data_IF_203985322840
#
_entry.id   IF_203985322840
#
_cell.length_a   1.000
_cell.length_b   1.000
_cell.length_c   1.000
_cell.angle_alpha   90.00
_cell.angle_beta   90.00
_cell.angle_gamma   90.00
#
_symmetry.space_group_name_H-M   'P 1'
#
loop_
_entity.id
_entity.type
_entity.pdbx_description
1 polymer ?
#
# COMPACT_ATOMS: atom_id res chain seq x y z
N UNK A 1 36.54 -45.35 25.54
CA UNK A 1 36.71 -44.28 24.27
C UNK A 1 35.97 -43.29 24.31
N UNK A 2 35.86 -41.63 24.81
CA UNK A 2 34.70 -41.19 25.04
C UNK A 2 34.87 -39.87 23.83
N UNK A 3 34.29 -39.89 22.70
CA UNK A 3 34.04 -39.47 21.36
C UNK A 3 33.36 -37.56 21.77
N UNK A 4 34.18 -36.76 21.67
CA UNK A 4 34.24 -35.64 22.28
C UNK A 4 33.05 -34.81 20.88
N UNK A 5 32.11 -34.58 21.17
CA UNK A 5 30.95 -33.91 19.62
C UNK A 5 31.91 -32.93 19.79
N UNK A 6 31.97 -32.36 18.53
CA UNK A 6 32.47 -31.05 18.00
C UNK A 6 31.40 -30.34 18.22
N UNK A 7 31.08 -29.41 19.30
CA UNK A 7 30.18 -28.44 18.93
C UNK A 7 30.48 -27.08 18.20
N UNK A 8 29.84 -27.09 16.58
CA UNK A 8 30.09 -26.47 15.50
C UNK A 8 30.34 -24.87 16.03
N UNK A 9 30.67 -24.28 15.82
CA UNK A 9 31.22 -22.53 16.38
C UNK A 9 30.27 -21.61 15.23
N UNK A 10 29.28 -21.62 15.60
CA UNK A 10 28.20 -20.38 14.57
C UNK A 10 28.79 -19.13 14.62
N UNK A 11 29.34 -18.62 13.33
CA UNK A 11 29.34 -17.75 12.82
C UNK A 11 28.76 -16.28 13.30
N UNK A 12 29.33 -16.03 14.33
CA UNK A 12 28.59 -14.19 14.49
C UNK A 12 27.69 -13.71 13.79
N UNK A 13 28.66 -13.59 12.32
CA UNK A 13 27.49 -13.06 11.55
C UNK A 13 26.31 -13.42 11.15
N UNK A 14 25.92 -14.43 11.01
CA UNK A 14 25.05 -15.51 11.15
C UNK A 14 23.87 -15.08 12.26
N UNK A 15 24.46 -15.26 13.48
CA UNK A 15 23.86 -14.88 14.37
C UNK A 15 23.11 -13.48 14.55
N UNK A 16 23.91 -12.69 13.62
CA UNK A 16 23.11 -11.32 13.41
C UNK A 16 22.41 -11.04 12.90
N UNK A 17 22.69 -11.34 11.29
CA UNK A 17 21.57 -11.92 10.44
C UNK A 17 19.96 -12.56 10.69
N UNK A 18 20.47 -13.82 11.62
CA UNK A 18 19.22 -14.22 11.90
C UNK A 18 18.40 -13.30 13.14
N UNK A 19 19.41 -12.63 13.72
CA UNK A 19 18.69 -11.65 14.94
C UNK A 19 17.70 -10.75 14.17
N UNK A 20 18.79 -10.03 13.46
CA UNK A 20 17.99 -9.05 12.41
C UNK A 20 16.71 -9.48 11.62
N UNK A 21 17.17 -10.63 10.94
CA UNK A 21 15.70 -11.41 10.13
C UNK A 21 14.52 -11.15 11.14
N UNK A 22 14.74 -12.24 12.63
CA UNK A 22 13.68 -12.10 13.40
C UNK A 22 12.87 -11.26 13.79
N UNK A 23 14.09 -9.70 13.96
CA UNK A 23 13.82 -8.63 14.73
C UNK A 23 12.54 -8.09 13.25
N UNK A 24 12.56 -8.15 12.11
CA UNK A 24 12.11 -7.57 10.96
C UNK A 24 10.26 -8.70 10.93
N UNK A 25 10.40 -10.15 11.05
CA UNK A 25 9.50 -10.83 11.46
C UNK A 25 8.49 -10.71 12.42
N UNK A 26 8.83 -10.21 13.60
CA UNK A 26 8.45 -10.34 14.89
C UNK A 26 7.64 -8.57 14.81
N UNK A 27 8.41 -7.73 14.22
CA UNK A 27 7.94 -6.49 14.42
C UNK A 27 6.55 -6.48 13.16
N UNK A 28 6.33 -7.33 12.03
CA UNK A 28 5.70 -7.52 10.78
C UNK A 28 4.52 -7.91 11.76
N UNK A 29 5.04 -9.37 12.31
CA UNK A 29 3.45 -9.79 13.18
C UNK A 29 2.52 -8.86 13.97
N UNK A 30 3.48 -8.37 14.86
CA UNK A 30 3.21 -7.30 15.86
C UNK A 30 1.86 -6.35 14.80
N UNK A 31 2.41 -5.93 14.07
CA UNK A 31 1.40 -4.85 12.96
C UNK A 31 0.47 -5.69 12.74
N UNK A 32 0.34 -6.52 12.10
CA UNK A 32 -0.81 -7.80 11.59
C UNK A 32 -1.56 -8.04 13.24
N UNK A 33 -1.35 -8.38 13.78
CA UNK A 33 -1.99 -8.51 15.09
C UNK A 33 -2.64 -7.80 15.86
N UNK A 34 -1.85 -6.51 15.81
CA UNK A 34 -2.80 -4.96 16.39
C UNK A 34 -3.38 -4.74 15.65
N UNK A 35 -3.22 -4.85 14.11
CA UNK A 35 -4.12 -4.44 12.74
C UNK A 35 -5.54 -5.61 12.96
N UNK A 36 -5.00 -6.61 13.55
CA UNK A 36 -6.41 -7.40 13.65
C UNK A 36 -7.43 -7.69 14.74
N UNK A 37 -6.53 -7.13 16.22
CA UNK A 37 -7.47 -6.82 17.27
C UNK A 37 -8.37 -5.83 17.20
N UNK A 38 -7.87 -4.91 16.61
CA UNK A 38 -9.21 -3.58 15.59
C UNK A 38 -9.65 -3.62 15.18
N UNK A 39 -9.66 -5.30 14.53
CA UNK A 39 -11.08 -5.59 13.78
C UNK A 39 -12.26 -5.77 14.61
N UNK A 40 -11.56 -6.36 15.40
CA UNK A 40 -13.13 -7.05 16.84
C UNK A 40 -13.30 -6.13 17.26
N UNK A 41 -13.43 -4.77 17.65
CA UNK A 41 -13.69 -3.58 18.24
C UNK A 41 -14.20 -2.77 17.36
N UNK A 42 -14.00 -2.89 16.11
CA UNK A 42 -14.96 -2.10 15.43
C UNK A 42 -16.25 -2.19 14.96
N UNK A 43 -16.89 -2.13 16.43
CA UNK A 43 -18.24 -1.49 16.66
C UNK A 43 -18.32 0.02 15.84
N UNK A 44 -19.69 -0.83 14.66
CA UNK A 44 -20.12 0.65 13.75
C UNK A 44 -19.12 2.05 13.82
N UNK A 45 -18.08 2.02 13.02
CA UNK A 45 -17.17 3.05 12.30
C UNK A 45 -18.47 3.59 11.70
N UNK A 46 -19.31 3.82 11.57
CA UNK A 46 -20.20 5.10 11.10
C UNK A 46 -19.13 5.59 9.93
N UNK A 47 -18.93 5.05 9.32
CA UNK A 47 -18.21 5.22 7.78
C UNK A 47 -19.44 6.77 7.29
N UNK A 48 -19.05 7.60 6.98
CA UNK A 48 -19.36 8.99 6.44
C UNK A 48 -19.34 8.23 4.38
N UNK A 49 -18.83 7.11 4.28
CA UNK A 49 -18.95 6.25 3.07
C UNK A 49 -20.04 6.58 2.99
N UNK A 50 -20.46 7.93 1.51
CA UNK A 50 -21.58 8.33 0.85
C UNK A 50 -21.83 6.69 0.19
N UNK A 51 -22.86 6.37 0.68
CA UNK A 51 -23.87 4.61 -0.29
C UNK A 51 -24.01 4.94 -1.32
N UNK A 52 -23.48 4.70 -2.27
CA UNK A 52 -23.66 5.14 -3.90
C UNK A 52 -25.24 4.34 -3.67
N UNK A 53 -25.94 5.73 -4.20
CA UNK A 53 -27.66 5.81 -4.72
C UNK A 53 -27.66 4.36 -5.32
N UNK A 54 -28.62 3.80 -5.42
CA UNK A 54 -28.77 2.21 -6.35
C UNK A 54 -28.86 2.22 -7.14
N UNK A 55 -29.68 3.65 -7.93
CA UNK A 55 -30.06 4.37 -9.54
C UNK A 55 -28.33 4.37 -10.31
N UNK A 56 -27.46 3.97 -9.58
CA UNK A 56 -25.72 4.18 -10.11
C UNK A 56 -25.28 2.81 -9.95
N UNK A 57 -26.10 2.11 -9.57
CA UNK A 57 -25.30 0.25 -9.50
C UNK A 57 -25.25 -0.04 -11.09
N UNK A 58 -26.44 0.21 -11.71
CA UNK A 58 -26.66 -0.29 -13.26
C UNK A 58 -25.26 0.24 -14.59
N UNK A 59 -24.45 -0.70 -14.31
CA UNK A 59 -23.39 -0.78 -15.52
C UNK A 59 -22.94 0.40 -15.98
N UNK A 60 -23.38 1.80 -16.06
CA UNK A 60 -23.28 2.98 -16.44
C UNK A 60 -23.36 4.68 -15.53
N UNK A 61 -23.21 3.54 -14.38
CA UNK A 61 -23.15 4.67 -13.21
C UNK A 61 -21.82 5.52 -13.09
N UNK A 62 -22.08 6.72 -12.14
CA UNK A 62 -21.26 7.56 -11.71
C UNK A 62 -19.65 6.57 -11.51
N UNK A 63 -18.73 6.53 -12.18
CA UNK A 63 -17.35 6.12 -11.34
C UNK A 63 -16.63 6.82 -10.36
N UNK A 64 -15.52 5.98 -9.25
CA UNK A 64 -15.15 6.57 -8.74
C UNK A 64 -14.13 7.26 -9.30
N UNK A 65 -13.39 8.49 -9.11
CA UNK A 65 -12.23 9.28 -10.02
C UNK A 65 -11.37 9.47 -8.47
N UNK A 66 -9.86 8.87 -8.68
CA UNK A 66 -9.03 9.48 -7.32
C UNK A 66 -8.07 10.14 -7.75
N UNK A 67 -7.96 11.30 -6.85
CA UNK A 67 -7.34 12.29 -6.43
C UNK A 67 -6.54 12.18 -5.54
N UNK A 68 -5.34 12.32 -5.80
CA UNK A 68 -4.06 12.17 -4.61
C UNK A 68 -3.23 13.90 -5.06
N UNK A 69 -2.74 14.30 -3.56
CA UNK A 69 -1.97 15.59 -3.77
C UNK A 69 -0.62 14.97 -3.30
N UNK A 70 0.24 15.65 -4.45
CA UNK A 70 1.56 15.16 -4.67
C UNK A 70 2.65 15.95 -4.58
N UNK A 71 4.47 15.79 -4.33
CA UNK A 71 4.91 17.25 -4.39
C UNK A 71 6.62 16.47 -5.38
N UNK A 72 7.50 16.87 -5.38
CA UNK A 72 8.54 16.74 -6.17
C UNK A 72 9.32 15.58 -5.85
N UNK A 73 9.46 15.78 -4.15
CA UNK A 73 9.99 14.75 -3.32
C UNK A 73 10.52 13.35 -4.18
N UNK A 74 11.16 12.60 -4.17
CA UNK A 74 11.84 11.15 -4.39
C UNK A 74 10.75 10.21 -4.00
N UNK A 75 10.14 10.48 -2.49
CA UNK A 75 9.49 9.33 -1.69
C UNK A 75 7.89 9.70 -2.26
N UNK A 76 7.01 10.98 -2.63
CA UNK A 76 6.34 11.03 -2.96
C UNK A 76 6.10 10.88 -4.34
N UNK A 77 6.84 10.91 -5.31
CA UNK A 77 6.95 9.92 -6.47
C UNK A 77 6.63 8.44 -6.52
N UNK A 78 7.70 8.04 -5.73
CA UNK A 78 7.75 6.68 -5.83
C UNK A 78 6.22 6.27 -4.90
N UNK A 79 5.40 6.71 -3.82
CA UNK A 79 4.15 6.77 -3.45
C UNK A 79 2.90 6.73 -4.61
N UNK A 80 3.04 7.85 -5.31
CA UNK A 80 2.59 8.05 -6.80
C UNK A 80 2.52 6.84 -7.68
N UNK A 81 3.58 6.39 -7.80
CA UNK A 81 3.51 4.91 -8.83
C UNK A 81 3.28 3.96 -8.41
N UNK A 82 3.16 3.26 -7.50
CA UNK A 82 2.01 2.59 -6.25
C UNK A 82 1.24 2.50 -6.31
N UNK A 83 0.58 3.75 -5.94
CA UNK A 83 -1.00 4.14 -6.09
C UNK A 83 -1.77 4.06 -7.48
N UNK A 84 -0.56 4.02 -8.58
CA UNK A 84 -1.03 4.76 -9.77
C UNK A 84 -1.00 2.93 -10.33
N UNK A 85 -0.02 1.79 -9.90
CA UNK A 85 -0.35 0.53 -10.44
C UNK A 85 -1.56 -0.37 -10.07
N UNK A 86 -1.75 -0.55 -8.84
CA UNK A 86 -2.66 -0.24 -7.80
C UNK A 86 -4.18 0.06 -8.26
N UNK A 87 -4.42 1.09 -9.01
CA UNK A 87 -5.77 1.70 -9.48
C UNK A 87 -5.29 1.19 -11.05
N UNK A 88 -4.70 0.90 -11.46
CA UNK A 88 -4.78 0.06 -12.82
C UNK A 88 -5.11 -1.25 -12.69
N UNK A 89 -4.74 -2.08 -11.69
CA UNK A 89 -4.98 -3.28 -11.28
C UNK A 89 -6.58 -3.30 -10.69
N UNK A 90 -6.91 -2.52 -10.59
CA UNK A 90 -8.13 -2.26 -9.73
C UNK A 90 -9.49 -1.99 -10.68
N UNK A 91 -8.57 -1.03 -11.68
CA UNK A 91 -9.73 -0.57 -12.88
C UNK A 91 -9.88 -1.57 -13.95
N UNK A 92 -9.37 -2.50 -14.17
CA UNK A 92 -9.16 -3.46 -15.26
C UNK A 92 -9.99 -5.10 -14.87
N UNK A 93 -10.55 -4.38 -13.20
CA UNK A 93 -11.52 -5.45 -13.08
C UNK A 93 -12.84 -5.93 -13.59
N UNK A 94 -13.08 -6.62 -14.28
CA UNK A 94 -14.93 -6.54 -14.55
C UNK A 94 -15.48 -6.04 -13.56
N UNK A 95 -16.43 -5.31 -13.96
CA UNK A 95 -17.42 -4.52 -13.32
C UNK A 95 -16.82 -3.29 -12.34
N UNK A 96 -15.91 -3.02 -12.37
CA UNK A 96 -15.09 -2.10 -11.65
C UNK A 96 -15.44 -0.59 -11.97
N UNK A 97 -15.96 -0.08 -10.56
CA UNK A 97 -16.17 1.34 -10.35
C UNK A 97 -15.29 2.38 -10.61
N UNK A 98 -13.88 1.90 -11.06
CA UNK A 98 -12.72 3.25 -10.98
C UNK A 98 -12.87 3.71 -12.29
N UNK A 99 -13.05 5.31 -12.11
CA UNK A 99 -13.07 6.62 -13.41
C UNK A 99 -11.59 6.48 -14.10
N UNK A 100 -11.41 7.91 -13.45
CA UNK A 100 -10.28 8.48 -13.52
C UNK A 100 -9.30 8.62 -12.16
N UNK A 101 -7.74 8.91 -13.04
CA UNK A 101 -6.85 9.13 -11.59
C UNK A 101 -6.33 10.16 -12.09
N UNK A 102 -6.17 10.94 -10.79
CA UNK A 102 -5.64 12.50 -10.86
C UNK A 102 -4.73 12.87 -9.74
N UNK A 103 -3.35 13.39 -9.85
CA UNK A 103 -2.26 14.07 -9.13
C UNK A 103 -2.36 15.01 -9.36
N UNK A 104 -2.49 15.60 -8.46
CA UNK A 104 -2.26 17.09 -8.18
C UNK A 104 -1.14 17.42 -7.28
N UNK A 105 -0.03 17.78 -7.95
CA UNK A 105 0.70 18.06 -7.59
C UNK A 105 1.14 19.70 -7.65
N UNK A 106 2.05 20.01 -6.02
CA UNK A 106 2.36 21.27 -5.74
C UNK A 106 3.64 21.38 -5.65
N UNK A 107 4.33 21.10 -6.20
CA UNK A 107 5.75 22.01 -6.29
C UNK A 107 5.72 22.90 -7.65
N UNK A 108 4.66 22.96 -8.52
CA UNK A 108 4.45 24.19 -9.35
C UNK A 108 5.38 23.96 -10.72
N UNK A 109 6.77 22.89 -10.44
CA UNK A 109 7.28 22.65 -11.63
C UNK A 109 6.97 21.29 -12.30
N UNK A 110 6.98 20.51 -13.57
CA UNK A 110 6.10 19.75 -13.99
C UNK A 110 7.62 18.71 -13.27
N UNK A 111 7.57 17.06 -13.06
CA UNK A 111 8.31 16.07 -13.32
C UNK A 111 8.60 15.28 -14.02
N UNK A 112 9.25 14.06 -13.99
CA UNK A 112 8.91 13.37 -15.14
C UNK A 112 8.19 12.29 -14.73
N UNK A 113 6.80 12.14 -14.19
CA UNK A 113 5.88 11.27 -14.34
C UNK A 113 4.66 12.09 -14.82
N UNK A 114 4.76 13.41 -15.86
CA UNK A 114 3.76 14.32 -16.12
C UNK A 114 4.04 13.39 -17.75
N UNK A 115 4.99 12.96 -18.19
CA UNK A 115 4.94 12.21 -19.85
C UNK A 115 4.59 10.39 -19.67
N UNK A 116 3.94 9.89 -18.63
CA UNK A 116 3.49 9.21 -18.14
C UNK A 116 2.17 9.06 -17.38
N UNK A 117 1.19 9.44 -18.44
CA UNK A 117 -0.50 9.66 -17.76
C UNK A 117 -0.50 9.94 -16.88
N UNK A 118 0.41 11.31 -16.81
CA UNK A 118 -0.79 12.27 -15.12
C UNK A 118 -0.50 13.38 -15.91
N UNK A 119 -2.15 13.93 -15.74
CA UNK A 119 -2.58 15.42 -16.49
C UNK A 119 -2.66 16.34 -15.07
N UNK A 120 -2.48 16.87 -15.19
CA UNK A 120 -2.59 18.30 -13.82
C UNK A 120 -3.56 18.81 -14.35
N UNK A 121 -4.91 19.10 -13.54
CA UNK A 121 -5.72 20.14 -13.15
C UNK A 121 -4.69 21.08 -12.31
#
# INVERSE_FOLDING_TARGET
MIGRKNAGRASPLLLVLLAFGFFIATYNLLILVMHKGNRSDAGELHDPIVSRPDELRGGGGAKFHVALTATDAPYSKWQCRIMYYWYKKMKDVPGSDMGGFTRILHSGNPDNLMGRSLQLL
#
